data_IF_079250355290
#
_entry.id   IF_079250355290
#
_cell.length_a   1.000
_cell.length_b   1.000
_cell.length_c   1.000
_cell.angle_alpha   90.00
_cell.angle_beta   90.00
_cell.angle_gamma   90.00
#
_symmetry.space_group_name_H-M   'P 1'
#
loop_
_entity.id
_entity.type
_entity.pdbx_description
1 polymer ?
#
# COMPACT_ATOMS: atom_id res chain seq x y z
N UNK A 1 -2.02 21.39 -0.04
CA UNK A 1 -2.00 19.94 -0.10
C UNK A 1 -0.45 20.08 -0.86
N UNK A 2 0.25 18.57 0.16
CA UNK A 2 2.01 18.76 -0.21
C UNK A 2 2.22 18.35 -1.77
N UNK A 3 3.51 19.27 -1.88
CA UNK A 3 4.22 18.72 -3.51
C UNK A 3 4.89 17.26 -3.09
N UNK A 4 4.35 16.32 -5.32
CA UNK A 4 4.94 15.75 -5.15
C UNK A 4 3.91 14.40 -4.89
N UNK A 5 2.61 14.68 -4.18
CA UNK A 5 2.49 13.67 -3.27
C UNK A 5 1.36 12.45 -4.37
N UNK A 6 1.34 12.77 -5.47
CA UNK A 6 0.48 12.16 -6.42
C UNK A 6 1.38 12.27 -7.76
N UNK A 7 2.62 12.80 -7.85
CA UNK A 7 2.96 12.99 -9.07
C UNK A 7 4.45 12.76 -8.65
N UNK A 8 5.37 12.56 -9.77
CA UNK A 8 6.57 12.39 -9.71
C UNK A 8 7.45 13.64 -9.80
N UNK A 9 8.25 13.61 -8.33
CA UNK A 9 9.40 14.81 -8.62
C UNK A 9 10.52 14.39 -9.71
N UNK A 10 10.72 15.35 -10.87
CA UNK A 10 11.81 14.62 -11.91
C UNK A 10 12.91 15.38 -11.49
N UNK A 11 12.93 16.12 -10.36
CA UNK A 11 14.54 16.09 -9.27
C UNK A 11 15.19 14.78 -9.12
N UNK A 12 13.91 13.89 -8.15
CA UNK A 12 14.51 13.13 -7.31
C UNK A 12 14.97 11.76 -8.38
N UNK A 13 16.59 11.90 -7.42
CA UNK A 13 17.23 10.82 -8.53
C UNK A 13 17.28 9.55 -8.56
N UNK A 14 16.30 8.97 -7.33
CA UNK A 14 15.75 7.61 -6.66
C UNK A 14 14.43 7.82 -7.07
N UNK A 15 13.91 7.93 -8.11
CA UNK A 15 13.19 7.65 -8.45
C UNK A 15 12.92 6.78 -9.47
N UNK A 16 12.19 5.48 -9.04
CA UNK A 16 12.12 3.96 -9.86
C UNK A 16 10.47 3.53 -9.54
N UNK A 17 9.71 3.96 -10.10
CA UNK A 17 8.48 3.59 -9.79
C UNK A 17 8.88 2.62 -11.74
N UNK A 18 8.52 1.22 -11.97
CA UNK A 18 8.66 0.30 -12.81
C UNK A 18 7.29 0.00 -13.31
N UNK A 19 6.69 -0.03 -14.64
CA UNK A 19 5.49 -0.69 -14.96
C UNK A 19 6.38 -2.21 -15.31
N UNK A 20 4.83 -3.11 -14.80
CA UNK A 20 4.88 -4.39 -15.13
C UNK A 20 4.44 -4.60 -16.24
N UNK A 21 4.16 -3.85 -17.32
CA UNK A 21 3.41 -4.50 -18.72
C UNK A 21 4.55 -3.80 -19.66
N UNK A 22 5.36 -2.62 -19.30
CA UNK A 22 6.24 -2.13 -20.42
C UNK A 22 7.63 -2.47 -20.32
N UNK A 23 7.97 -3.40 -20.34
CA UNK A 23 9.62 -3.77 -20.72
C UNK A 23 9.95 -3.46 -19.86
N UNK A 24 9.61 -3.26 -17.96
CA UNK A 24 10.31 -2.43 -17.07
C UNK A 24 10.68 -1.45 -17.19
N UNK A 25 10.65 -0.26 -17.73
CA UNK A 25 10.45 1.27 -18.18
C UNK A 25 10.32 1.87 -16.92
N UNK A 26 10.93 2.75 -16.25
CA UNK A 26 10.56 3.99 -15.60
C UNK A 26 9.02 4.65 -16.00
N UNK A 27 8.13 4.54 -15.28
CA UNK A 27 6.86 5.02 -15.60
C UNK A 27 6.85 6.55 -14.81
N UNK A 28 6.52 7.05 -15.32
CA UNK A 28 6.80 9.12 -14.46
C UNK A 28 4.93 9.29 -14.42
N UNK A 29 4.75 9.46 -13.26
CA UNK A 29 3.10 10.45 -12.85
C UNK A 29 3.44 11.82 -13.24
N UNK A 30 2.92 12.54 -14.21
CA UNK A 30 2.73 13.50 -14.94
C UNK A 30 1.85 14.46 -14.09
N UNK A 31 1.91 15.34 -13.12
CA UNK A 31 1.00 17.02 -12.94
C UNK A 31 -0.08 16.91 -13.64
N UNK A 32 -0.16 16.65 -15.06
CA UNK A 32 -1.13 16.80 -15.86
C UNK A 32 -2.05 15.02 -15.93
N UNK A 33 -1.82 14.23 -15.31
CA UNK A 33 -2.44 12.87 -15.28
C UNK A 33 -3.52 12.92 -13.48
N UNK A 34 -4.69 12.78 -14.17
CA UNK A 34 -5.35 12.63 -13.15
C UNK A 34 -5.61 11.30 -12.00
N UNK A 35 -5.80 10.61 -10.91
CA UNK A 35 -5.50 9.42 -10.51
C UNK A 35 -7.02 9.35 -9.98
N UNK A 36 -7.40 8.48 -9.82
CA UNK A 36 -8.81 7.64 -8.82
C UNK A 36 -8.43 6.55 -8.09
N UNK A 37 -8.29 6.57 -6.84
CA UNK A 37 -8.07 5.80 -5.76
C UNK A 37 -9.02 4.52 -6.07
N UNK A 38 -8.83 2.98 -6.22
CA UNK A 38 -10.07 1.84 -6.71
C UNK A 38 -9.75 1.59 -5.43
N UNK A 39 -8.73 1.38 -5.11
CA UNK A 39 -8.59 0.53 -3.56
C UNK A 39 -7.67 1.05 -2.67
N UNK A 40 -7.68 0.70 -1.28
CA UNK A 40 -6.93 1.25 -0.11
C UNK A 40 -7.12 0.57 0.95
N UNK A 41 -6.05 -0.29 1.63
CA UNK A 41 -6.40 -1.43 2.18
C UNK A 41 -5.51 -1.59 3.62
N UNK A 42 -5.76 -1.64 4.86
CA UNK A 42 -5.32 -2.12 5.83
C UNK A 42 -4.63 -3.88 6.09
N UNK A 43 -3.58 -4.19 5.64
CA UNK A 43 -3.35 -5.65 5.46
C UNK A 43 -3.03 -5.92 6.84
N UNK A 44 -3.69 -6.78 7.19
CA UNK A 44 -3.51 -7.96 8.29
C UNK A 44 -4.06 -7.26 9.53
N UNK A 45 -4.97 -6.18 9.53
CA UNK A 45 -5.20 -5.49 10.43
C UNK A 45 -7.10 -5.28 9.95
N UNK A 46 -7.85 -4.52 11.09
CA UNK A 46 -8.89 -4.06 10.99
C UNK A 46 -9.13 -2.46 10.41
N UNK A 47 -10.00 -1.71 9.78
CA UNK A 47 -10.13 -0.70 8.77
C UNK A 47 -9.62 0.51 9.72
N UNK A 48 -9.17 1.22 8.87
CA UNK A 48 -8.87 2.74 9.68
C UNK A 48 -10.11 4.03 8.81
N UNK A 49 -10.88 4.13 9.74
CA UNK A 49 -12.16 4.76 8.93
C UNK A 49 -10.97 6.39 8.86
N UNK A 50 -11.81 7.44 8.29
CA UNK A 50 -11.70 8.53 7.86
C UNK A 50 -11.31 9.60 8.97
N UNK A 51 -12.05 9.03 10.43
CA UNK A 51 -11.57 9.68 11.47
C UNK A 51 -10.13 9.71 12.15
N UNK A 52 -9.95 8.42 11.75
CA UNK A 52 -8.41 7.84 12.00
C UNK A 52 -7.41 7.86 11.48
N UNK A 53 -7.12 8.56 10.29
CA UNK A 53 -6.20 9.01 8.79
C UNK A 53 -5.59 10.03 9.44
N UNK A 54 -4.30 10.27 8.98
CA UNK A 54 -3.05 11.39 9.31
C UNK A 54 -3.46 12.34 8.66
N UNK A 55 -4.71 13.08 8.66
CA UNK A 55 -5.64 14.68 8.26
C UNK A 55 -5.50 14.09 6.64
N UNK A 56 -5.69 13.11 5.95
CA UNK A 56 -6.65 12.83 4.79
C UNK A 56 -7.70 13.12 4.80
N UNK A 57 -7.95 12.03 5.72
CA UNK A 57 -9.37 12.00 5.65
C UNK A 57 -9.64 10.65 4.39
N UNK A 58 -8.37 9.88 4.68
CA UNK A 58 -8.75 8.40 3.76
C UNK A 58 -9.39 7.78 4.58
N UNK A 59 -10.32 6.36 3.83
CA UNK A 59 -10.67 5.15 4.27
C UNK A 59 -9.40 3.91 4.19
N UNK A 60 -9.14 3.12 4.90
CA UNK A 60 -8.20 2.04 4.51
C UNK A 60 -9.15 0.86 4.95
N UNK A 61 -9.63 0.07 3.94
CA UNK A 61 -10.20 -0.70 4.13
C UNK A 61 -9.55 -2.30 4.73
N UNK A 62 -10.29 -3.28 5.37
CA UNK A 62 -9.47 -4.32 5.56
C UNK A 62 -9.17 -5.17 4.45
N UNK A 63 -7.83 -5.86 4.46
CA UNK A 63 -8.09 -6.89 3.37
C UNK A 63 -8.71 -8.35 3.39
N UNK A 64 -8.74 -8.90 4.81
CA UNK A 64 -10.03 -9.64 4.93
C UNK A 64 -11.12 -9.20 5.23
N UNK A 65 -12.53 -9.77 5.01
CA UNK A 65 -12.55 -10.93 3.98
C UNK A 65 -13.07 -10.64 2.65
N UNK A 66 -12.74 -8.84 2.27
CA UNK A 66 -13.00 -8.46 1.06
C UNK A 66 -12.15 -8.62 -0.13
N UNK A 67 -10.61 -8.58 0.08
CA UNK A 67 -9.82 -8.51 -0.99
C UNK A 67 -9.16 -10.15 -0.78
N UNK A 68 -8.90 -10.57 0.29
CA UNK A 68 -7.80 -12.08 0.69
C UNK A 68 -8.68 -13.28 -0.19
N UNK A 69 -8.01 -13.60 -1.25
CA UNK A 69 -8.70 -14.71 -1.69
C UNK A 69 -7.65 -15.62 -1.35
N UNK A 70 -6.42 -15.62 -0.90
CA UNK A 70 -5.66 -16.85 -0.72
C UNK A 70 -5.06 -16.49 0.44
N UNK A 71 -4.55 -17.46 1.47
CA UNK A 71 -4.43 -17.11 2.96
C UNK A 71 -3.36 -18.60 3.46
N UNK A 72 -2.26 -18.33 4.39
CA UNK A 72 -1.67 -19.79 4.94
C UNK A 72 -2.10 -19.06 6.31
N UNK A 73 -2.62 -20.64 7.43
CA UNK A 73 -3.37 -20.13 8.26
C UNK A 73 -2.14 -19.33 9.40
N UNK A 74 -2.36 -18.65 10.17
CA UNK A 74 -1.82 -17.62 10.85
C UNK A 74 -0.86 -16.95 10.05
N UNK A 75 -1.70 -16.45 9.21
CA UNK A 75 -0.44 -15.44 8.10
C UNK A 75 -0.47 -13.87 8.24
N UNK A 76 -1.12 -13.19 9.45
CA UNK A 76 -1.03 -12.13 10.12
C UNK A 76 -0.11 -12.01 11.16
N UNK A 77 1.03 -11.15 10.79
CA UNK A 77 2.08 -10.75 12.18
C UNK A 77 1.95 -9.20 12.76
N UNK A 78 1.84 -8.78 13.52
CA UNK A 78 1.20 -7.68 14.48
C UNK A 78 2.20 -7.72 15.52
N UNK A 79 3.43 -7.84 15.80
CA UNK A 79 3.97 -7.42 16.86
C UNK A 79 5.18 -6.12 16.09
N UNK A 80 5.06 -5.58 15.69
CA UNK A 80 6.07 -4.55 15.10
C UNK A 80 6.49 -3.30 15.89
N UNK A 81 6.17 -3.33 17.28
CA UNK A 81 6.18 -1.94 18.29
C UNK A 81 5.16 -1.26 18.15
N UNK A 82 5.34 -0.49 19.33
CA UNK A 82 4.05 0.74 19.74
C UNK A 82 4.33 1.37 18.74
N UNK A 83 5.56 1.89 18.71
CA UNK A 83 5.65 3.30 17.57
C UNK A 83 6.89 2.98 16.40
N UNK A 84 6.39 3.81 15.25
CA UNK A 84 6.86 4.20 14.10
C UNK A 84 7.95 5.15 14.31
N UNK A 85 9.33 4.73 13.57
CA UNK A 85 10.02 5.82 13.42
C UNK A 85 10.69 5.63 11.78
N UNK A 86 9.57 7.11 11.78
CA UNK A 86 9.44 7.39 10.49
C UNK A 86 10.96 8.06 10.04
N UNK A 87 11.35 7.85 9.29
CA UNK A 87 13.06 7.68 8.88
C UNK A 87 13.39 9.12 8.48
N UNK A 88 14.22 9.81 9.75
CA UNK A 88 14.89 11.06 9.65
C UNK A 88 13.99 12.35 9.02
N UNK A 89 12.71 12.11 9.43
CA UNK A 89 11.78 12.87 8.20
C UNK A 89 11.74 13.34 6.87
N UNK A 90 12.08 11.64 5.97
CA UNK A 90 12.17 11.48 4.32
C UNK A 90 10.90 11.22 4.46
N UNK A 91 10.07 10.42 5.24
CA UNK A 91 8.79 10.04 5.06
C UNK A 91 7.71 10.89 5.82
N UNK A 92 6.80 11.69 5.31
CA UNK A 92 5.63 12.23 6.25
C UNK A 92 5.06 11.46 6.30
N UNK A 93 4.44 11.78 8.14
CA UNK A 93 3.83 11.19 8.59
C UNK A 93 1.97 11.06 7.98
N UNK A 94 1.58 11.58 7.51
CA UNK A 94 0.47 11.53 6.66
C UNK A 94 0.63 10.52 5.62
N UNK A 95 1.56 10.08 5.22
CA UNK A 95 1.88 9.39 4.32
C UNK A 95 1.08 7.73 4.62
N UNK A 96 0.47 7.28 5.61
CA UNK A 96 -0.56 6.67 6.02
C UNK A 96 -0.04 6.27 7.27
N UNK A 97 -1.65 5.80 8.30
CA UNK A 97 -1.73 6.01 9.69
C UNK A 97 -0.62 4.99 10.36
N UNK A 98 -0.49 5.39 11.46
CA UNK A 98 0.50 4.40 12.02
C UNK A 98 -0.02 2.43 12.22
N UNK A 99 -1.07 2.26 12.18
CA UNK A 99 -1.99 0.98 12.09
C UNK A 99 -1.61 0.41 11.16
N UNK A 100 -1.69 1.12 9.77
CA UNK A 100 -1.00 0.30 8.34
C UNK A 100 0.38 -0.37 8.40
N UNK A 101 1.40 0.26 9.02
CA UNK A 101 2.86 -0.24 9.41
C UNK A 101 2.56 -1.39 10.52
N UNK A 102 2.05 -1.25 11.59
CA UNK A 102 1.86 -1.80 13.00
C UNK A 102 1.47 -3.56 12.17
N UNK A 103 1.11 -3.64 11.35
CA UNK A 103 0.12 -5.25 11.13
C UNK A 103 0.64 -5.05 9.50
N UNK A 104 1.39 -6.69 9.06
CA UNK A 104 1.33 -6.97 7.53
C UNK A 104 0.67 -8.36 7.85
N UNK A 105 0.45 -9.09 6.19
CA UNK A 105 0.41 -10.76 6.09
C UNK A 105 1.36 -11.02 5.34
N UNK A 106 1.91 -12.18 6.06
CA UNK A 106 3.14 -13.06 5.39
C UNK A 106 3.03 -14.26 5.17
N UNK A 107 3.65 -15.22 4.19
CA UNK A 107 3.54 -16.41 4.20
C UNK A 107 2.75 -17.44 4.82
N UNK A 108 3.05 -17.06 6.66
CA UNK A 108 2.84 -17.52 7.62
C UNK A 108 3.84 -18.57 8.69
N UNK A 109 3.62 -18.93 10.13
CA UNK A 109 4.29 -19.66 10.64
C UNK A 109 4.71 -20.88 9.83
N UNK A 110 5.67 -21.70 10.29
CA UNK A 110 6.43 -22.90 10.06
C UNK A 110 6.00 -22.99 8.46
N UNK A 111 6.02 -22.33 7.19
CA UNK A 111 5.51 -23.07 6.04
C UNK A 111 6.47 -23.75 5.55
N UNK A 112 6.11 -25.30 5.41
CA UNK A 112 6.67 -25.87 4.73
C UNK A 112 6.69 -26.70 3.02
N UNK A 113 5.87 -25.65 2.48
CA UNK A 113 5.29 -25.72 1.00
C UNK A 113 5.63 -24.66 0.51
N UNK A 114 5.95 -24.01 -0.78
CA UNK A 114 5.82 -23.10 -1.35
C UNK A 114 4.31 -22.44 -1.68
N UNK A 115 4.05 -21.44 -1.12
CA UNK A 115 2.36 -20.91 -0.84
C UNK A 115 2.64 -19.70 -1.12
N UNK A 116 1.51 -19.11 -2.19
CA UNK A 116 1.56 -17.43 -2.57
C UNK A 116 0.06 -16.94 -1.39
N UNK A 117 0.53 -16.03 -1.30
CA UNK A 117 -0.19 -15.38 -0.49
C UNK A 117 -1.26 -14.52 -1.73
N UNK A 118 -2.33 -14.37 -1.82
CA UNK A 118 -3.21 -13.83 -3.38
C UNK A 118 -4.27 -12.68 -2.90
N UNK A 119 -4.33 -11.94 -3.12
CA UNK A 119 -5.50 -10.58 -3.28
C UNK A 119 -5.95 -10.71 -4.43
N UNK A 120 -7.49 -10.31 -4.82
CA UNK A 120 -7.64 -10.16 -6.20
C UNK A 120 -8.49 -8.90 -5.83
N UNK A 121 -8.31 -7.98 -7.11
CA UNK A 121 -8.52 -6.96 -7.14
C UNK A 121 -9.58 -6.79 -8.46
N UNK A 122 -10.70 -6.67 -8.85
CA UNK A 122 -11.53 -6.29 -9.70
C UNK A 122 -11.16 -4.84 -9.99
N UNK A 123 -10.98 -4.58 -11.20
CA UNK A 123 -10.72 -3.46 -12.14
C UNK A 123 -10.97 -3.27 -13.96
N UNK A 124 -10.86 -1.94 -14.10
CA UNK A 124 -11.33 -1.55 -15.02
C UNK A 124 -10.34 -2.20 -16.43
N UNK A 125 -10.21 -2.72 -17.25
CA UNK A 125 -9.08 -3.29 -18.42
C UNK A 125 -8.57 -1.87 -19.22
N UNK A 126 -9.59 -1.06 -19.30
CA UNK A 126 -9.04 0.34 -20.04
C UNK A 126 -7.67 1.33 -19.41
N UNK A 127 -7.62 1.13 -18.21
CA UNK A 127 -6.80 2.32 -17.58
C UNK A 127 -5.48 1.08 -16.72
N UNK A 128 -4.24 2.21 -16.76
CA UNK A 128 -3.02 1.69 -16.30
C UNK A 128 -3.56 1.89 -14.89
N UNK A 129 -2.93 0.79 -14.15
CA UNK A 129 -2.64 0.69 -12.45
C UNK A 129 -1.55 0.89 -11.73
N UNK A 130 -1.27 1.01 -10.69
CA UNK A 130 -0.16 1.12 -9.80
C UNK A 130 0.02 0.53 -8.35
#
# INVERSE_FOLDING_TARGET
MPSFLYYTNLDDINYHLKSLDLDNTEYQVRNSKALETVYRVNVGDNQVPPSNDTGMFRNWDNDYPLYLEKQYPQSVSSDFGEHLNYLKNNVPNYTAPEAVYLTARTYGLNVKEDYNVTWNFEVDSTFTYM
#
